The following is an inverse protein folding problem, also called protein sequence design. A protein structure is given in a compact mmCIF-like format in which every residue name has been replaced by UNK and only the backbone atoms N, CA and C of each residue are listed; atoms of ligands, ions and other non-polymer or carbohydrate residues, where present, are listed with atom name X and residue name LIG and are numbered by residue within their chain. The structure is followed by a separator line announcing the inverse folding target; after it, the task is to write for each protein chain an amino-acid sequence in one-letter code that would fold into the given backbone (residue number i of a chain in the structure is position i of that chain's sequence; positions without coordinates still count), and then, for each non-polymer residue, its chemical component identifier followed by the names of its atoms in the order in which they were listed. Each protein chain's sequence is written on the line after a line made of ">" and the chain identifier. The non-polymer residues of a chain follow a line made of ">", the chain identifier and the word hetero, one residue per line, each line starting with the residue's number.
data_IF_292350217800
#
_entry.id   IF_292350217800
#
_cell.length_a   1.000
_cell.length_b   1.000
_cell.length_c   1.000
_cell.angle_alpha   90.00
_cell.angle_beta   90.00
_cell.angle_gamma   90.00
#
_symmetry.space_group_name_H-M   'P 1'
#
loop_
_entity.id
_entity.type
_entity.pdbx_description
1 polymer ?
#
# COMPACT_ATOMS: atom_id res chain seq x y z
N UNK A 1 5.72 9.35 14.80
CA UNK A 1 5.83 9.28 13.33
C UNK A 1 7.32 8.87 12.89
N UNK A 2 7.20 7.81 11.98
CA UNK A 2 8.95 7.11 12.23
C UNK A 2 9.52 8.23 11.12
N UNK A 3 10.45 9.24 11.28
CA UNK A 3 11.45 10.07 10.08
C UNK A 3 12.18 9.11 9.75
N UNK A 4 12.31 9.41 8.60
CA UNK A 4 13.24 8.97 7.54
C UNK A 4 14.95 9.27 8.08
N UNK A 5 15.76 8.07 7.97
CA UNK A 5 16.94 8.86 8.69
C UNK A 5 17.62 9.37 7.69
N UNK A 6 17.23 9.55 6.45
CA UNK A 6 18.06 10.64 4.96
C UNK A 6 17.89 11.88 5.30
N UNK A 7 17.21 12.38 6.26
CA UNK A 7 16.52 13.64 6.84
C UNK A 7 17.28 14.27 8.31
N UNK A 8 17.85 13.16 8.79
CA UNK A 8 18.54 13.37 9.70
C UNK A 8 20.49 14.04 9.07
N UNK A 9 20.29 13.22 8.41
CA UNK A 9 21.65 13.47 7.35
C UNK A 9 21.83 14.72 6.46
N UNK A 10 20.47 15.01 6.36
CA UNK A 10 20.74 16.52 5.51
C UNK A 10 20.80 17.60 6.92
N UNK A 11 19.53 17.60 7.86
CA UNK A 11 19.23 18.49 8.63
C UNK A 11 20.78 18.51 9.98
N UNK A 12 21.33 17.25 9.70
CA UNK A 12 23.02 17.33 10.36
C UNK A 12 23.82 18.11 9.56
N UNK A 13 24.30 17.66 7.86
CA UNK A 13 24.89 18.72 7.46
C UNK A 13 24.42 20.10 7.31
N UNK A 14 22.94 20.55 7.13
CA UNK A 14 22.62 22.30 7.68
C UNK A 14 22.42 22.54 8.82
N UNK A 15 22.75 22.28 9.85
CA UNK A 15 22.67 22.65 11.61
C UNK A 15 24.14 22.60 11.88
N UNK A 16 24.86 21.88 11.21
CA UNK A 16 26.11 21.61 11.56
C UNK A 16 26.49 20.78 12.71
N UNK A 17 25.38 19.56 13.24
CA UNK A 17 25.20 19.10 14.03
C UNK A 17 26.21 17.62 14.43
N UNK A 18 26.45 17.42 14.81
CA UNK A 18 27.48 16.55 15.67
C UNK A 18 26.78 15.07 15.70
N UNK A 19 27.16 13.85 15.42
CA UNK A 19 26.14 12.68 15.27
C UNK A 19 25.59 12.40 17.15
N UNK A 20 26.58 12.81 18.03
CA UNK A 20 25.86 12.88 19.23
C UNK A 20 25.35 13.88 19.65
N UNK A 21 24.94 15.16 18.72
CA UNK A 21 23.60 16.00 18.85
C UNK A 21 22.57 15.14 18.31
N UNK A 22 22.74 14.81 17.22
CA UNK A 22 21.94 13.57 16.30
C UNK A 22 20.71 12.97 17.15
N UNK A 23 21.84 11.84 17.80
CA UNK A 23 21.31 11.00 18.64
C UNK A 23 20.67 11.69 19.92
N UNK A 24 20.84 12.54 20.35
CA UNK A 24 20.09 13.23 21.88
C UNK A 24 19.09 13.63 21.06
N UNK A 25 18.43 14.38 19.99
CA UNK A 25 17.46 15.52 19.36
C UNK A 25 16.68 14.26 18.84
N UNK A 26 17.15 12.51 18.78
CA UNK A 26 16.05 11.59 18.12
C UNK A 26 15.29 11.20 19.58
N UNK A 27 16.31 11.04 20.18
CA UNK A 27 15.73 10.51 21.85
C UNK A 27 14.76 11.62 22.50
N UNK A 28 15.11 12.99 22.37
CA UNK A 28 13.94 14.04 22.99
C UNK A 28 13.04 13.54 22.01
N UNK A 29 12.88 13.50 20.60
CA UNK A 29 11.47 13.14 19.82
C UNK A 29 11.49 14.46 18.78
N UNK A 30 12.55 15.35 18.55
CA UNK A 30 12.55 16.32 17.83
C UNK A 30 12.51 15.82 16.52
N UNK A 31 12.13 16.56 15.32
CA UNK A 31 11.76 16.21 13.89
C UNK A 31 13.05 17.27 13.53
N UNK A 32 13.88 16.80 12.14
CA UNK A 32 14.51 16.94 11.14
C UNK A 32 14.12 18.26 10.87
N UNK A 33 12.96 18.32 10.14
CA UNK A 33 12.29 19.15 9.32
C UNK A 33 11.50 20.59 10.38
N UNK A 34 11.95 20.68 11.41
CA UNK A 34 11.43 21.62 12.55
C UNK A 34 12.72 22.22 13.01
N UNK A 35 13.79 21.29 12.95
CA UNK A 35 14.89 21.91 13.27
C UNK A 35 14.95 23.84 12.92
N UNK A 36 15.42 23.78 11.81
CA UNK A 36 15.01 24.92 11.01
C UNK A 36 14.07 26.11 11.77
N UNK A 37 13.36 26.02 12.75
CA UNK A 37 11.99 27.04 13.26
C UNK A 37 13.05 27.29 14.50
N UNK A 38 13.91 26.14 15.61
CA UNK A 38 14.74 25.87 16.61
C UNK A 38 15.88 26.94 16.22
N UNK A 39 16.57 26.77 15.01
CA UNK A 39 18.27 27.12 15.43
C UNK A 39 17.94 28.30 14.13
N UNK A 40 17.41 29.33 14.67
CA UNK A 40 17.24 30.84 15.06
C UNK A 40 17.71 31.89 15.76
N UNK A 41 19.15 31.36 16.34
CA UNK A 41 19.39 31.78 17.08
C UNK A 41 20.44 33.34 16.49
N UNK A 42 20.83 32.96 15.70
CA UNK A 42 21.24 34.42 14.79
C UNK A 42 20.05 35.86 14.46
N UNK A 43 18.75 35.44 14.89
CA UNK A 43 17.65 36.60 15.02
C UNK A 43 17.28 37.06 15.96
N UNK A 44 17.22 36.09 17.11
CA UNK A 44 16.69 36.43 18.57
C UNK A 44 18.21 35.93 19.15
N UNK A 45 18.94 36.26 19.56
CA UNK A 45 20.10 36.71 19.83
C UNK A 45 20.01 36.16 21.63
N UNK A 46 19.20 35.96 22.27
CA UNK A 46 18.36 35.34 23.57
C UNK A 46 18.37 33.90 23.11
N UNK A 47 18.67 33.24 22.10
CA UNK A 47 18.40 32.05 21.95
C UNK A 47 19.68 31.13 22.30
N UNK A 48 19.87 30.30 22.34
CA UNK A 48 21.42 29.23 22.45
C UNK A 48 20.87 28.91 21.29
N UNK A 49 22.29 28.74 20.18
CA UNK A 49 22.76 28.03 19.04
C UNK A 49 22.17 26.55 19.14
N UNK A 50 21.68 25.74 18.40
CA UNK A 50 21.02 24.75 18.30
C UNK A 50 21.78 23.36 19.25
N UNK A 51 22.80 23.02 18.58
CA UNK A 51 23.73 22.05 19.36
C UNK A 51 23.63 22.13 21.09
N UNK A 52 23.64 23.20 21.77
CA UNK A 52 23.68 24.07 23.17
C UNK A 52 22.32 23.48 23.28
N UNK A 53 21.33 24.12 23.10
CA UNK A 53 19.89 23.68 22.94
C UNK A 53 19.74 22.28 23.11
N UNK A 54 19.92 21.39 22.63
CA UNK A 54 19.81 19.88 22.68
C UNK A 54 20.55 19.69 23.83
N UNK A 55 21.84 19.80 23.89
CA UNK A 55 22.05 19.12 25.54
C UNK A 55 21.70 19.53 26.61
N UNK A 56 21.33 21.10 26.65
CA UNK A 56 20.51 21.69 27.82
C UNK A 56 19.15 20.53 28.12
N UNK A 57 18.38 20.83 27.07
CA UNK A 57 16.90 20.14 27.01
C UNK A 57 17.13 18.44 27.07
N UNK A 58 18.10 17.43 27.05
CA UNK A 58 18.26 16.31 26.98
C UNK A 58 18.91 16.20 28.42
N UNK A 59 19.83 17.46 28.82
CA UNK A 59 19.90 17.20 30.50
C UNK A 59 18.94 17.29 31.48
N UNK A 60 18.03 18.11 31.19
CA UNK A 60 16.79 18.48 31.91
C UNK A 60 16.26 17.23 31.89
N UNK A 61 15.85 16.50 30.80
CA UNK A 61 15.26 15.07 31.19
C UNK A 61 15.70 14.04 31.31
N UNK A 62 16.81 14.08 30.71
CA UNK A 62 17.27 12.52 31.15
C UNK A 62 18.37 12.62 32.39
N UNK A 63 18.89 13.96 32.66
CA UNK A 63 19.75 14.01 33.54
C UNK A 63 21.32 13.43 33.49
N UNK A 64 21.54 12.97 32.36
CA UNK A 64 22.79 12.72 31.64
C UNK A 64 23.00 13.61 30.63
N UNK A 65 24.58 13.89 30.78
CA UNK A 65 25.09 14.84 29.53
C UNK A 65 25.15 14.05 28.04
N UNK A 66 25.63 12.50 27.91
CA UNK A 66 25.79 11.82 27.22
C UNK A 66 25.13 10.70 26.66
N UNK A 67 24.34 10.32 25.38
CA UNK A 67 23.50 9.36 25.15
C UNK A 67 24.28 7.96 25.27
N UNK A 68 23.59 6.96 26.02
CA UNK A 68 24.30 5.48 26.00
C UNK A 68 24.67 4.95 24.90
N UNK A 69 23.98 5.43 23.99
CA UNK A 69 25.04 4.70 22.50
C UNK A 69 24.96 5.73 21.28
N UNK A 70 25.93 6.32 21.16
CA UNK A 70 25.61 7.23 19.48
C UNK A 70 26.14 6.29 18.61
N UNK A 71 25.19 5.87 17.80
CA UNK A 71 24.99 5.48 16.51
C UNK A 71 25.41 6.08 15.34
N UNK A 72 26.38 6.22 14.82
CA UNK A 72 26.57 7.27 13.32
C UNK A 72 25.38 7.19 12.51
N UNK A 73 24.51 7.91 11.74
CA UNK A 73 23.99 8.16 10.83
C UNK A 73 23.91 7.25 9.27
N UNK A 74 25.23 7.11 9.19
CA UNK A 74 25.95 6.62 8.47
C UNK A 74 25.78 4.80 8.15
N UNK A 75 26.09 4.46 9.46
CA UNK A 75 25.99 3.16 9.89
C UNK A 75 24.61 2.84 9.59
N UNK A 76 23.71 3.46 10.46
CA UNK A 76 22.22 3.16 10.60
C UNK A 76 21.52 2.45 9.13
N UNK A 77 22.33 3.39 8.31
CA UNK A 77 21.97 3.29 6.76
C UNK A 77 22.00 2.45 5.59
N UNK A 78 23.45 2.10 6.14
CA UNK A 78 23.96 0.70 6.00
C UNK A 78 23.38 -0.86 6.40
N UNK A 79 23.24 -0.77 7.77
CA UNK A 79 22.53 -1.38 8.27
C UNK A 79 20.83 -1.82 7.88
N UNK A 80 20.37 -0.68 7.77
CA UNK A 80 19.00 -0.32 6.62
C UNK A 80 18.89 -0.95 5.57
N UNK A 81 19.89 -0.52 4.51
CA UNK A 81 20.11 -1.62 3.35
C UNK A 81 20.69 -2.36 3.29
N UNK A 82 20.93 -2.94 4.14
CA UNK A 82 21.51 -4.70 4.05
C UNK A 82 20.22 -5.51 4.92
N UNK A 83 19.57 -4.96 5.66
CA UNK A 83 18.40 -5.52 6.07
C UNK A 83 17.51 -5.41 4.96
N UNK A 84 17.14 -4.86 4.04
CA UNK A 84 16.20 -4.39 2.78
C UNK A 84 16.81 -5.30 1.76
N UNK A 85 18.03 -5.60 1.28
CA UNK A 85 18.69 -6.64 0.34
C UNK A 85 18.30 -7.93 1.19
N UNK A 86 18.33 -7.62 2.27
CA UNK A 86 18.22 -9.75 2.74
C UNK A 86 16.81 -9.68 2.65
N UNK A 87 15.89 -8.91 3.31
CA UNK A 87 14.33 -9.16 2.86
C UNK A 87 13.61 -9.33 1.30
N UNK A 88 14.42 -8.41 0.48
CA UNK A 88 14.56 -8.90 -1.41
C UNK A 88 15.00 -10.24 -1.69
N UNK A 89 15.63 -11.21 -1.05
CA UNK A 89 17.21 -12.43 -1.30
C UNK A 89 15.87 -13.29 -1.06
N UNK A 90 15.53 -13.04 0.35
CA UNK A 90 14.37 -13.77 1.05
C UNK A 90 13.15 -14.03 0.35
N UNK A 91 12.38 -12.66 -0.16
CA UNK A 91 11.59 -12.94 -0.70
C UNK A 91 11.62 -13.49 -2.04
N UNK A 92 12.51 -13.35 -2.67
CA UNK A 92 12.82 -14.29 -3.99
C UNK A 92 13.13 -15.58 -3.84
N UNK A 93 13.89 -16.12 -2.79
CA UNK A 93 13.76 -17.60 -2.49
C UNK A 93 12.37 -18.72 -2.21
N UNK A 94 11.68 -17.44 -1.33
CA UNK A 94 10.20 -17.94 -1.11
C UNK A 94 9.41 -18.04 -2.33
N UNK A 95 9.15 -16.90 -3.35
CA UNK A 95 9.09 -16.85 -4.68
C UNK A 95 9.21 -18.29 -5.70
N UNK A 96 10.51 -18.78 -5.56
CA UNK A 96 11.11 -19.75 -6.11
C UNK A 96 11.12 -20.69 -5.63
N UNK A 97 10.14 -21.15 -3.90
CA UNK A 97 10.42 -22.69 -3.36
C UNK A 97 8.43 -22.68 -4.09
N UNK A 98 7.57 -21.53 -3.74
CA UNK A 98 5.99 -21.67 -4.09
C UNK A 98 6.39 -22.61 -5.43
N UNK A 99 7.24 -22.13 -6.68
CA UNK A 99 7.37 -22.42 -7.81
C UNK A 99 7.61 -23.93 -8.15
N UNK A 100 7.94 -24.48 -7.19
CA UNK A 100 8.89 -25.97 -7.50
C UNK A 100 7.85 -26.95 -6.30
N UNK A 101 6.99 -26.81 -5.28
CA UNK A 101 5.70 -27.27 -4.79
C UNK A 101 4.27 -27.92 -5.63
N UNK A 102 4.37 -26.72 -6.91
CA UNK A 102 3.33 -26.26 -7.76
C UNK A 102 3.25 -27.83 -8.48
N UNK A 103 4.54 -28.00 -8.77
CA UNK A 103 4.85 -28.76 -9.96
C UNK A 103 4.45 -30.73 -10.60
N UNK A 104 3.82 -30.78 -9.26
CA UNK A 104 3.49 -32.38 -8.96
C UNK A 104 1.74 -32.59 -9.31
N UNK A 105 0.74 -31.70 -9.68
CA UNK A 105 -0.17 -31.61 -10.43
C UNK A 105 -0.51 -30.67 -11.47
N UNK A 106 -0.23 -31.15 -12.55
CA UNK A 106 -0.26 -31.07 -13.61
C UNK A 106 -0.99 -31.44 -14.51
N UNK A 107 -2.81 -30.57 -15.07
CA UNK A 107 -2.91 -30.41 -16.47
C UNK A 107 -3.80 -28.91 -16.77
N UNK A 108 -3.18 -29.05 -17.78
CA UNK A 108 -3.48 -28.15 -18.66
C UNK A 108 -4.34 -26.99 -18.79
N UNK A 109 -3.46 -25.58 -19.03
CA UNK A 109 -3.57 -24.90 -19.67
C UNK A 109 -3.08 -23.79 -19.89
N UNK A 110 -2.55 -22.86 -20.81
CA UNK A 110 -1.04 -21.76 -20.64
C UNK A 110 -1.90 -20.72 -19.73
N UNK A 111 -1.10 -20.93 -18.59
CA UNK A 111 -1.52 -19.62 -17.83
C UNK A 111 -0.48 -18.61 -17.26
N UNK A 112 -0.92 -17.92 -18.03
CA UNK A 112 -0.32 -16.17 -17.77
C UNK A 112 -0.13 -16.46 -16.34
N UNK A 113 1.23 -15.47 -15.69
CA UNK A 113 1.79 -15.52 -13.96
C UNK A 113 0.15 -14.95 -13.64
N UNK A 114 0.01 -14.96 -13.05
CA UNK A 114 -1.06 -13.96 -12.04
C UNK A 114 -0.94 -12.44 -12.09
N UNK A 115 0.58 -12.52 -11.66
CA UNK A 115 1.39 -10.86 -11.69
C UNK A 115 1.49 -10.55 -13.13
N UNK A 116 1.92 -11.30 -14.34
CA UNK A 116 1.50 -10.86 -15.75
C UNK A 116 0.14 -10.29 -15.76
N UNK A 117 -0.84 -11.34 -15.62
CA UNK A 117 -2.09 -10.72 -16.20
C UNK A 117 -2.49 -9.45 -15.32
N UNK A 118 -2.27 -8.95 -14.51
CA UNK A 118 -2.24 -7.98 -13.77
C UNK A 118 -1.61 -6.69 -13.92
N UNK A 119 -0.68 -6.77 -14.88
CA UNK A 119 0.24 -5.72 -15.60
C UNK A 119 -0.45 -5.14 -17.04
N UNK A 120 -1.58 -6.08 -17.21
CA UNK A 120 -2.02 -6.17 -18.67
C UNK A 120 -2.85 -5.13 -18.38
N UNK A 121 -3.92 -4.76 -17.26
CA UNK A 121 -4.96 -4.23 -17.06
C UNK A 121 -4.97 -2.63 -16.35
N UNK A 122 -3.54 -2.36 -16.25
CA UNK A 122 -3.04 -0.86 -16.16
C UNK A 122 -3.22 -0.13 -17.08
N UNK A 123 -3.09 -0.42 -18.34
CA UNK A 123 -2.95 -0.03 -19.94
C UNK A 123 -4.33 0.70 -20.33
N UNK A 124 -5.62 0.96 -19.55
CA UNK A 124 -6.67 1.92 -19.71
C UNK A 124 -7.99 0.54 -19.97
N UNK A 125 -9.19 1.11 -19.96
CA UNK A 125 -9.98 -0.12 -19.93
C UNK A 125 -10.31 0.13 -21.20
N UNK A 126 -10.50 -1.58 -21.76
CA UNK A 126 -10.71 -1.92 -23.01
C UNK A 126 -12.01 -1.66 -23.85
N UNK A 127 -12.75 -1.37 -23.23
CA UNK A 127 -13.91 -0.88 -23.62
C UNK A 127 -14.30 0.46 -23.28
N UNK A 128 -14.55 1.41 -23.95
CA UNK A 128 -15.03 3.43 -23.31
C UNK A 128 -16.58 2.65 -23.49
N UNK A 129 -17.48 2.44 -22.68
CA UNK A 129 -18.85 2.56 -22.29
C UNK A 129 -19.46 4.06 -22.89
N UNK A 130 -20.14 4.85 -23.46
CA UNK A 130 -20.62 6.05 -23.46
C UNK A 130 -21.54 5.90 -22.63
N UNK A 131 -21.79 6.67 -21.87
CA UNK A 131 -22.98 6.97 -20.69
C UNK A 131 -23.67 8.54 -20.88
N UNK A 132 -24.99 8.60 -21.12
CA UNK A 132 -25.47 9.72 -21.48
C UNK A 132 -25.90 10.60 -20.18
N UNK A 133 -26.00 11.60 -20.18
CA UNK A 133 -26.04 12.20 -18.67
C UNK A 133 -27.79 12.01 -18.62
N UNK A 134 -28.39 11.62 -17.59
CA UNK A 134 -29.25 11.07 -16.76
C UNK A 134 -29.86 10.08 -16.96
N UNK A 135 -29.01 8.52 -17.18
CA UNK A 135 -29.54 7.22 -17.58
C UNK A 135 -30.46 6.55 -16.00
N UNK A 136 -30.63 5.95 -15.84
CA UNK A 136 -31.40 5.17 -14.74
C UNK A 136 -29.96 4.03 -13.99
N UNK A 137 -29.63 4.32 -12.75
CA UNK A 137 -28.44 3.38 -12.22
C UNK A 137 -28.34 1.69 -12.60
N UNK A 138 -30.11 1.36 -12.99
CA UNK A 138 -30.11 -0.06 -13.43
C UNK A 138 -29.04 -0.40 -15.26
N UNK A 139 -29.83 0.95 -15.60
CA UNK A 139 -29.55 0.95 -16.87
C UNK A 139 -28.20 1.03 -16.62
N UNK A 140 -27.25 1.84 -16.49
CA UNK A 140 -26.13 1.92 -15.85
C UNK A 140 -25.47 0.50 -15.81
N UNK A 141 -26.02 0.06 -15.10
CA UNK A 141 -25.66 -1.76 -14.58
C UNK A 141 -25.43 -2.16 -15.78
N UNK A 142 -26.26 -2.86 -16.40
CA UNK A 142 -26.42 -3.67 -17.60
C UNK A 142 -25.39 -2.87 -18.85
N UNK A 143 -25.17 -2.31 -18.82
CA UNK A 143 -24.05 -1.54 -19.99
C UNK A 143 -22.98 -1.54 -19.42
N UNK A 144 -22.47 -1.77 -18.12
CA UNK A 144 -21.11 -1.77 -17.38
C UNK A 144 -21.17 -3.36 -17.02
N UNK A 145 -21.70 -4.24 -17.35
CA UNK A 145 -22.11 -5.59 -16.80
C UNK A 145 -20.87 -6.23 -17.30
N UNK A 146 -20.17 -6.08 -18.36
CA UNK A 146 -18.89 -7.15 -19.06
C UNK A 146 -18.01 -6.15 -17.76
N UNK A 147 -17.63 -5.03 -17.62
CA UNK A 147 -16.91 -5.42 -16.08
C UNK A 147 -16.59 -6.37 -15.31
N UNK A 148 -18.15 -6.29 -14.62
CA UNK A 148 -17.93 -7.72 -13.28
C UNK A 148 -17.94 -8.80 -14.17
N UNK A 149 -18.16 -9.29 -15.83
CA UNK A 149 -17.86 -10.67 -15.79
C UNK A 149 -16.13 -10.57 -16.10
N UNK A 150 -15.29 -9.63 -16.17
CA UNK A 150 -13.62 -9.62 -16.63
C UNK A 150 -13.34 -9.38 -15.04
N UNK A 151 -13.72 -9.37 -14.42
CA UNK A 151 -13.60 -9.14 -12.60
C UNK A 151 -13.58 -10.91 -12.26
N UNK A 152 -14.63 -11.31 -13.00
CA UNK A 152 -15.13 -12.49 -12.58
C UNK A 152 -13.86 -13.73 -12.94
N UNK A 153 -13.57 -13.53 -14.50
CA UNK A 153 -13.01 -14.46 -15.17
C UNK A 153 -11.26 -14.07 -15.10
N UNK A 154 -10.91 -12.74 -14.27
CA UNK A 154 -9.68 -12.90 -13.96
C UNK A 154 -9.01 -13.92 -12.94
N UNK A 155 -9.64 -14.62 -12.17
CA UNK A 155 -9.36 -15.53 -10.93
C UNK A 155 -9.64 -17.08 -11.83
N UNK A 156 -10.27 -17.23 -13.12
CA UNK A 156 -10.86 -18.84 -13.49
C UNK A 156 -10.83 -19.63 -12.42
N UNK A 157 -12.11 -19.29 -11.30
CA UNK A 157 -11.89 -19.82 -10.40
C UNK A 157 -13.92 -20.16 -10.35
N UNK A 158 -14.30 -21.13 -9.85
CA UNK A 158 -15.44 -21.59 -9.93
C UNK A 158 -16.69 -20.83 -9.42
N UNK A 159 -15.69 -20.28 -7.73
CA UNK A 159 -16.53 -19.03 -6.88
C UNK A 159 -15.30 -18.37 -6.46
N UNK A 160 -15.80 -16.99 -6.45
CA UNK A 160 -14.85 -15.87 -5.92
C UNK A 160 -15.10 -15.14 -4.78
N UNK A 161 -14.63 -14.98 -3.55
CA UNK A 161 -14.91 -13.85 -2.47
C UNK A 161 -15.29 -12.39 -3.52
N UNK A 162 -16.04 -12.06 -2.31
CA UNK A 162 -16.14 -10.79 -3.01
C UNK A 162 -15.10 -9.64 -2.82
N UNK A 163 -14.14 -9.70 -1.50
CA UNK A 163 -12.71 -9.23 -1.50
C UNK A 163 -11.73 -9.28 -2.65
N UNK A 164 -11.99 -10.40 -3.09
CA UNK A 164 -11.28 -10.86 -4.25
C UNK A 164 -11.61 -9.94 -5.34
N UNK A 165 -13.29 -10.11 -5.31
CA UNK A 165 -13.79 -9.20 -6.79
C UNK A 165 -13.43 -7.79 -6.85
N UNK A 166 -14.03 -7.36 -5.19
CA UNK A 166 -13.59 -5.83 -5.07
C UNK A 166 -12.21 -5.31 -5.43
N UNK A 167 -11.29 -5.46 -5.20
CA UNK A 167 -9.95 -5.88 -5.14
C UNK A 167 -9.80 -5.50 -6.64
N UNK A 168 -10.31 -6.41 -7.33
CA UNK A 168 -9.69 -6.43 -8.82
C UNK A 168 -10.29 -5.72 -9.79
N UNK A 169 -12.00 -5.05 -9.14
CA UNK A 169 -12.58 -3.91 -9.80
C UNK A 169 -12.14 -3.01 -9.64
N UNK A 170 -11.88 -2.41 -8.23
CA UNK A 170 -11.00 -1.56 -8.32
C UNK A 170 -9.58 -1.07 -8.97
N UNK A 171 -9.12 -2.11 -9.45
CA UNK A 171 -7.89 -2.12 -10.17
C UNK A 171 -8.76 -2.27 -11.95
N UNK A 172 -9.73 -2.90 -12.14
CA UNK A 172 -9.53 -3.10 -13.80
C UNK A 172 -10.69 -1.51 -13.82
N UNK A 173 -11.36 -1.19 -13.16
CA UNK A 173 -12.37 -0.11 -13.38
C UNK A 173 -11.75 0.62 -12.05
N UNK A 174 -11.29 2.03 -11.78
CA UNK A 174 -10.89 2.74 -10.87
C UNK A 174 -11.75 4.23 -10.21
N UNK A 175 -12.96 3.84 -11.38
CA UNK A 175 -14.40 4.71 -11.05
C UNK A 175 -15.36 3.77 -10.22
N UNK A 176 -15.42 2.82 -10.69
CA UNK A 176 -15.92 1.56 -9.94
C UNK A 176 -16.92 2.08 -8.46
N UNK A 177 -18.32 2.49 -7.84
CA UNK A 177 -18.49 2.50 -7.16
C UNK A 177 -20.08 1.49 -7.23
N UNK A 178 -20.62 1.00 -5.46
CA UNK A 178 -21.67 0.43 -5.59
C UNK A 178 -22.64 1.92 -5.78
N UNK A 179 -22.90 2.60 -5.66
CA UNK A 179 -23.90 3.63 -5.27
C UNK A 179 -24.23 4.27 -6.82
N UNK A 180 -23.20 3.98 -7.54
CA UNK A 180 -23.33 4.08 -9.29
C UNK A 180 -24.62 3.95 -9.65
N UNK A 181 -24.44 1.98 -9.31
CA UNK A 181 -25.64 1.55 -9.35
C UNK A 181 -26.70 1.50 -8.62
N UNK A 182 -27.31 2.15 -7.65
CA UNK A 182 -28.17 2.13 -6.88
C UNK A 182 -27.87 1.31 -5.80
N UNK A 183 -26.98 0.72 -5.75
CA UNK A 183 -26.44 -0.09 -4.92
C UNK A 183 -25.74 0.28 -3.23
N UNK A 184 -26.12 -0.44 -2.29
CA UNK A 184 -25.04 -0.07 -0.81
C UNK A 184 -23.86 -0.76 -0.79
N UNK A 185 -23.94 -2.52 -1.48
CA UNK A 185 -22.83 -3.45 -1.28
C UNK A 185 -22.44 -4.03 -3.15
N UNK A 186 -21.17 -4.22 -3.05
CA UNK A 186 -20.85 -5.12 -3.60
C UNK A 186 -21.88 -6.74 -4.40
N UNK A 187 -22.10 -7.21 -3.15
CA UNK A 187 -22.91 -8.33 -3.50
C UNK A 187 -24.29 -7.36 -3.70
N UNK A 188 -25.18 -6.99 -3.52
CA UNK A 188 -26.29 -6.28 -3.81
C UNK A 188 -26.09 -6.16 -5.54
N UNK A 189 -25.03 -5.80 -6.03
CA UNK A 189 -24.70 -5.50 -7.17
C UNK A 189 -24.87 -6.63 -8.01
N UNK A 190 -24.22 -7.61 -7.55
CA UNK A 190 -24.44 -9.46 -7.82
C UNK A 190 -25.53 -9.95 -8.02
N UNK A 191 -26.38 -9.42 -6.86
CA UNK A 191 -27.62 -9.81 -6.82
C UNK A 191 -28.41 -9.29 -7.63
N UNK A 192 -28.49 -7.78 -8.11
CA UNK A 192 -29.40 -7.44 -9.31
C UNK A 192 -28.25 -8.26 -10.98
N UNK A 193 -27.62 -8.73 -10.86
CA UNK A 193 -26.91 -9.37 -12.21
C UNK A 193 -27.62 -10.63 -12.36
N UNK A 194 -28.31 -10.80 -12.89
CA UNK A 194 -29.24 -12.31 -12.50
C UNK A 194 -28.29 -13.83 -13.41
N UNK A 195 -27.15 -13.35 -13.50
CA UNK A 195 -25.93 -14.32 -14.10
C UNK A 195 -25.20 -14.90 -12.74
N UNK A 196 -25.48 -14.08 -11.76
CA UNK A 196 -24.45 -14.90 -10.84
C UNK A 196 -25.10 -15.00 -9.74
N UNK A 197 -24.86 -16.06 -8.70
CA UNK A 197 -25.55 -17.10 -7.51
C UNK A 197 -24.73 -16.59 -6.13
N UNK A 198 -25.28 -15.71 -5.37
CA UNK A 198 -24.49 -15.27 -4.29
C UNK A 198 -24.33 -16.36 -3.04
N UNK A 199 -23.81 -17.49 -2.69
CA UNK A 199 -23.79 -18.52 -1.77
C UNK A 199 -23.38 -17.81 -0.13
N UNK A 200 -24.37 -17.98 0.52
CA UNK A 200 -24.05 -17.89 2.36
C UNK A 200 -22.64 -18.68 2.62
N UNK A 201 -21.56 -18.59 2.85
CA UNK A 201 -20.86 -19.26 3.58
C UNK A 201 -20.01 -18.33 4.58
N UNK A 202 -18.99 -18.31 5.31
CA UNK A 202 -18.86 -18.14 6.67
C UNK A 202 -18.07 -17.09 6.13
N UNK A 203 -17.66 -16.97 4.57
CA UNK A 203 -17.27 -16.17 3.82
C UNK A 203 -17.99 -15.89 2.63
N UNK A 204 -18.76 -15.07 2.23
CA UNK A 204 -19.55 -15.03 0.95
C UNK A 204 -19.42 -14.37 -0.17
N UNK A 205 -19.62 -15.75 -0.91
CA UNK A 205 -18.66 -16.37 -2.76
C UNK A 205 -19.53 -15.90 -3.42
N UNK A 206 -19.28 -15.39 -5.01
CA UNK A 206 -20.10 -15.46 -5.97
C UNK A 206 -19.70 -16.54 -7.03
N UNK A 207 -20.65 -16.85 -7.51
CA UNK A 207 -21.11 -18.47 -8.78
C UNK A 207 -21.52 -18.00 -10.19
N UNK A 208 -21.14 -18.18 -11.07
CA UNK A 208 -22.07 -18.30 -11.77
C UNK A 208 -23.34 -18.90 -11.96
N UNK A 209 -24.67 -18.69 -12.59
CA UNK A 209 -25.52 -19.52 -12.41
C UNK A 209 -25.21 -20.70 -13.36
N UNK A 210 -25.78 -21.87 -13.12
CA UNK A 210 -25.58 -22.73 -14.17
C UNK A 210 -27.01 -23.01 -14.30
N UNK A 211 -26.85 -22.40 -16.00
CA UNK A 211 -28.02 -22.34 -16.97
C UNK A 211 -28.10 -23.87 -17.65
N UNK A 212 -28.39 -25.08 -16.74
CA UNK A 212 -29.07 -26.37 -17.13
C UNK A 212 -29.45 -25.74 -18.81
N UNK A 213 -29.05 -26.59 -20.29
CA UNK A 213 -29.93 -26.25 -21.36
C UNK A 213 -30.74 -27.07 -20.79
N UNK A 214 -32.53 -26.78 -21.55
CA UNK A 214 -33.59 -27.00 -21.52
C UNK A 214 -33.85 -28.19 -23.05
#
# INVERSE_FOLDING_TARGET
>A
MAVKIEKWVAAQKKHRLSDKHVQMARELGLNPDKLGKIDNHKQETWKAPLPQFIEEIYFKRFKREEPLSVKSLKEILAEDKAKAEKKKKEKKKNDVLVDRDSRETENSTKLVSFSAKLKLHNEKPKVKVKLESGESPDSILLKEAHIFDEAFDFYEKESVTFSQLGFILKKIHPRYKPRRYGCKTLRAIYEKLDKYEVVEAEEPVVCRKNIEPK
#
